data_IF_846654125157
#
_entry.id   IF_846654125157
#
_cell.length_a   1.000
_cell.length_b   1.000
_cell.length_c   1.000
_cell.angle_alpha   90.00
_cell.angle_beta   90.00
_cell.angle_gamma   90.00
#
_symmetry.space_group_name_H-M   'P 1'
#
loop_
_entity.id
_entity.type
_entity.pdbx_description
1 polymer ?
#
# COMPACT_ATOMS: atom_id res chain seq x y z
N UNK A 1 17.03 14.91 24.17
CA UNK A 1 16.50 15.55 22.69
C UNK A 1 15.34 14.62 22.94
N UNK A 2 14.30 15.39 22.38
CA UNK A 2 12.56 14.70 22.04
C UNK A 2 12.84 14.35 20.82
N UNK A 3 11.70 13.49 20.15
CA UNK A 3 11.21 13.34 18.76
C UNK A 3 9.81 13.95 19.08
N UNK A 4 9.09 14.50 18.08
CA UNK A 4 8.19 14.69 17.10
C UNK A 4 7.68 14.44 16.26
N UNK A 5 6.29 13.65 15.76
CA UNK A 5 5.84 13.26 14.74
C UNK A 5 4.50 14.40 14.76
N UNK A 6 4.38 14.94 13.56
CA UNK A 6 3.08 15.58 13.31
C UNK A 6 2.56 14.60 12.19
N UNK A 7 0.96 14.50 12.33
CA UNK A 7 0.21 13.87 11.77
C UNK A 7 -0.71 14.51 10.99
N UNK A 8 -1.52 15.53 9.85
CA UNK A 8 -2.43 15.79 9.62
C UNK A 8 -3.78 14.66 10.04
N UNK A 9 -4.50 15.27 10.40
CA UNK A 9 -5.65 14.45 10.74
C UNK A 9 -6.87 15.13 9.50
N UNK A 10 -7.66 14.09 9.21
CA UNK A 10 -9.05 14.47 9.02
C UNK A 10 -9.92 14.14 9.87
N UNK A 11 -11.05 15.19 10.23
CA UNK A 11 -11.91 15.33 11.19
C UNK A 11 -13.33 16.31 10.79
N UNK A 12 -14.43 16.19 11.70
CA UNK A 12 -15.23 17.06 11.76
C UNK A 12 -15.10 17.28 13.09
N UNK A 13 -14.64 17.02 14.27
CA UNK A 13 -14.89 16.88 15.28
C UNK A 13 -14.13 18.31 16.24
N UNK A 14 -14.71 19.27 16.37
CA UNK A 14 -14.68 20.98 17.36
C UNK A 14 -14.20 20.51 18.41
N UNK A 15 -12.97 20.85 19.34
CA UNK A 15 -12.64 20.89 20.25
C UNK A 15 -12.25 22.17 20.87
N UNK A 16 -12.85 22.81 22.34
CA UNK A 16 -13.20 23.73 22.87
C UNK A 16 -12.13 24.35 23.50
N UNK A 17 -11.39 23.15 24.21
CA UNK A 17 -10.67 23.09 24.97
C UNK A 17 -9.16 22.10 24.77
N UNK A 18 -7.85 22.88 25.01
CA UNK A 18 -6.67 22.27 24.39
C UNK A 18 -5.99 22.32 25.33
N UNK A 19 -5.47 20.23 25.97
CA UNK A 19 -4.30 21.00 27.09
C UNK A 19 -3.50 19.57 25.89
N UNK A 20 -2.39 19.76 26.00
CA UNK A 20 -1.11 18.22 26.10
C UNK A 20 -1.95 17.32 27.23
N UNK A 21 -1.85 16.08 26.69
CA UNK A 21 -2.31 14.76 27.10
C UNK A 21 -1.16 13.97 27.10
N UNK A 22 -0.90 13.37 28.63
CA UNK A 22 0.35 12.96 28.82
C UNK A 22 -0.43 11.10 28.81
N UNK A 23 0.34 10.10 28.05
CA UNK A 23 0.30 8.82 28.11
C UNK A 23 1.50 8.18 28.22
N UNK A 24 2.07 7.54 28.93
CA UNK A 24 3.18 7.29 29.90
C UNK A 24 4.14 8.64 29.39
N UNK A 25 5.15 8.20 28.50
CA UNK A 25 6.09 9.43 28.11
C UNK A 25 5.82 10.16 27.04
N UNK A 26 4.69 9.30 26.30
CA UNK A 26 3.81 10.41 25.13
C UNK A 26 3.71 11.68 25.39
N UNK A 27 3.59 12.58 24.99
CA UNK A 27 2.87 13.82 25.26
C UNK A 27 1.72 14.00 23.80
N UNK A 28 0.54 13.96 23.53
CA UNK A 28 -0.55 14.25 22.26
C UNK A 28 -0.63 15.57 22.42
N UNK A 29 -1.16 16.06 21.69
CA UNK A 29 -1.71 17.47 21.77
C UNK A 29 -2.49 18.06 20.10
N UNK A 30 -3.70 17.92 20.09
CA UNK A 30 -4.32 18.27 18.92
C UNK A 30 -4.56 19.33 18.62
N UNK A 31 -3.86 19.68 17.36
CA UNK A 31 -3.84 21.21 16.89
C UNK A 31 -5.18 21.35 16.11
N UNK A 32 -6.10 22.59 15.75
CA UNK A 32 -7.18 22.48 15.18
C UNK A 32 -7.04 23.56 14.31
N UNK A 33 -7.49 23.89 13.12
CA UNK A 33 -8.20 24.99 12.53
C UNK A 33 -8.49 26.38 12.73
N UNK A 34 -9.04 27.33 12.27
CA UNK A 34 -9.54 28.40 12.19
C UNK A 34 -11.23 28.26 13.31
N UNK A 35 -11.71 27.44 13.00
CA UNK A 35 -12.73 26.95 13.46
C UNK A 35 -13.28 25.84 14.59
N UNK A 36 -11.86 25.70 15.08
CA UNK A 36 -11.83 24.37 15.78
C UNK A 36 -11.79 23.11 15.68
N UNK A 37 -11.71 23.09 14.39
CA UNK A 37 -12.20 22.21 13.80
C UNK A 37 -10.39 21.22 14.13
N UNK A 38 -10.28 20.02 14.73
CA UNK A 38 -8.97 19.02 14.50
C UNK A 38 -8.47 18.67 13.43
N UNK A 39 -7.54 19.43 12.84
CA UNK A 39 -6.56 19.06 11.47
C UNK A 39 -4.96 18.51 11.61
N UNK A 40 -4.72 18.51 13.14
CA UNK A 40 -3.44 18.17 13.08
C UNK A 40 -2.97 16.91 14.35
N UNK A 41 -2.52 15.85 14.80
CA UNK A 41 -1.99 15.23 15.61
C UNK A 41 -0.40 15.55 16.08
N UNK A 42 -0.21 15.84 17.15
CA UNK A 42 1.23 16.36 17.46
C UNK A 42 1.65 15.32 18.76
N UNK A 43 2.38 14.52 18.44
CA UNK A 43 3.08 13.51 19.27
C UNK A 43 4.59 14.00 19.60
N UNK A 44 5.27 14.00 21.00
CA UNK A 44 6.41 14.55 21.44
C UNK A 44 6.70 13.25 22.69
N UNK A 45 8.03 13.11 22.55
CA UNK A 45 8.40 11.63 23.13
C UNK A 45 10.23 11.91 23.10
N UNK A 46 10.44 11.56 24.53
CA UNK A 46 12.16 11.88 24.97
C UNK A 46 12.57 10.07 23.77
N UNK A 47 13.54 10.70 22.71
CA UNK A 47 14.48 10.26 21.82
C UNK A 47 15.55 10.03 22.54
N UNK A 48 16.19 8.20 22.22
CA UNK A 48 17.65 7.90 22.97
C UNK A 48 18.78 8.47 21.40
N UNK A 49 19.72 8.69 21.79
CA UNK A 49 20.65 8.79 20.58
C UNK A 49 21.40 8.01 19.02
N UNK A 50 20.94 7.10 19.89
CA UNK A 50 20.94 5.95 18.69
C UNK A 50 19.69 6.31 17.20
N UNK A 51 18.52 7.15 17.77
CA UNK A 51 17.75 7.20 17.04
C UNK A 51 18.00 8.63 16.38
N UNK A 52 18.72 9.68 16.32
CA UNK A 52 19.24 10.57 16.06
C UNK A 52 19.45 10.03 14.61
N UNK A 53 18.51 11.36 13.56
CA UNK A 53 19.44 11.47 12.39
C UNK A 53 20.68 11.41 12.09
N UNK A 54 21.20 10.72 11.25
CA UNK A 54 22.68 10.93 10.80
C UNK A 54 23.16 11.07 9.48
N UNK A 55 23.88 11.78 9.11
CA UNK A 55 24.65 12.25 7.69
C UNK A 55 25.96 11.15 7.87
N UNK A 56 25.70 10.36 6.79
CA UNK A 56 27.09 9.72 6.87
C UNK A 56 27.86 9.95 5.29
N UNK A 57 28.82 10.48 5.37
CA UNK A 57 29.84 10.77 4.40
C UNK A 57 30.47 9.38 3.47
N UNK A 58 30.06 8.94 2.22
CA UNK A 58 30.78 7.58 1.38
C UNK A 58 31.64 8.19 0.99
N UNK A 59 32.77 7.37 0.94
CA UNK A 59 34.22 7.58 -0.16
C UNK A 59 34.05 7.55 -1.33
N UNK A 60 32.78 6.81 -1.89
CA UNK A 60 32.40 6.38 -3.42
C UNK A 60 31.69 7.43 -3.76
N UNK A 61 32.42 7.39 -5.12
CA UNK A 61 32.65 8.52 -6.84
C UNK A 61 30.89 9.09 -6.55
N UNK A 62 30.28 8.18 -6.44
CA UNK A 62 28.84 8.46 -7.06
C UNK A 62 27.57 8.67 -6.08
N UNK A 63 28.05 9.07 -5.00
CA UNK A 63 27.05 9.26 -4.14
C UNK A 63 27.68 9.92 -2.44
N UNK A 64 27.43 11.30 -2.56
CA UNK A 64 28.32 12.30 -1.89
C UNK A 64 28.05 11.96 -0.29
N UNK A 65 27.07 11.48 -0.07
CA UNK A 65 26.17 11.56 1.36
C UNK A 65 25.17 10.40 1.19
N UNK A 66 24.60 9.48 2.23
CA UNK A 66 23.66 8.58 2.74
C UNK A 66 23.13 9.32 4.20
N UNK A 67 21.77 9.88 4.04
CA UNK A 67 20.69 10.78 5.16
C UNK A 67 20.15 9.33 5.93
N UNK A 68 20.46 8.99 7.23
CA UNK A 68 19.97 7.73 8.31
C UNK A 68 18.97 8.40 8.55
N UNK A 69 17.52 8.31 8.41
CA UNK A 69 16.51 8.50 9.35
C UNK A 69 16.13 6.94 9.59
N UNK A 70 15.67 7.41 11.17
CA UNK A 70 15.30 6.67 11.78
C UNK A 70 13.79 6.68 12.86
N UNK A 71 12.39 5.73 12.28
CA UNK A 71 11.34 6.02 12.67
C UNK A 71 11.15 5.53 14.30
N UNK A 72 11.94 6.73 15.20
CA UNK A 72 12.03 6.47 17.17
C UNK A 72 10.23 5.70 17.52
N UNK A 73 10.22 4.25 18.05
CA UNK A 73 8.65 4.38 18.32
C UNK A 73 7.80 4.17 17.47
N UNK A 74 7.89 4.21 16.27
CA UNK A 74 6.68 4.65 15.24
C UNK A 74 5.89 3.42 15.11
N UNK A 75 6.02 1.93 15.27
CA UNK A 75 5.20 0.64 15.41
C UNK A 75 4.42 0.68 16.82
N UNK A 76 4.96 1.44 18.17
CA UNK A 76 4.28 1.72 19.37
C UNK A 76 3.18 2.84 18.89
N UNK A 77 3.55 3.93 18.44
CA UNK A 77 2.82 5.31 18.28
C UNK A 77 1.86 4.54 17.53
N UNK A 78 1.82 4.26 16.56
CA UNK A 78 0.64 3.92 15.28
C UNK A 78 -0.41 2.98 16.26
N UNK A 79 0.18 2.20 17.41
CA UNK A 79 -1.47 1.57 17.52
C UNK A 79 -1.85 1.88 18.78
N UNK A 80 -1.21 2.90 19.48
CA UNK A 80 -2.14 4.12 20.32
C UNK A 80 -2.60 5.07 19.20
N UNK A 81 -2.21 5.58 18.56
CA UNK A 81 -3.20 6.45 17.46
C UNK A 81 -4.47 6.06 16.47
N UNK A 82 -4.51 4.31 16.62
CA UNK A 82 -5.52 3.61 15.68
C UNK A 82 -6.91 3.33 16.83
N UNK A 83 -6.04 3.62 18.41
CA UNK A 83 -7.22 3.13 19.18
C UNK A 83 -8.09 4.78 19.55
N UNK A 84 -7.07 5.73 19.62
CA UNK A 84 -7.60 6.82 19.27
C UNK A 84 -8.60 7.06 18.46
N UNK A 85 -8.18 6.68 16.99
CA UNK A 85 -9.16 6.74 15.46
C UNK A 85 -10.37 6.13 16.13
N UNK A 86 -10.54 4.96 16.33
CA UNK A 86 -11.87 4.17 17.12
C UNK A 86 -12.21 4.71 17.44
N UNK A 87 -11.94 5.06 19.02
CA UNK A 87 -12.24 5.70 20.33
C UNK A 87 -12.95 6.84 19.96
N UNK A 88 -12.77 7.78 18.83
CA UNK A 88 -13.10 8.71 18.35
C UNK A 88 -13.47 9.35 17.42
N UNK A 89 -13.84 7.93 16.82
CA UNK A 89 -14.72 8.15 15.30
C UNK A 89 -16.13 8.81 15.25
N UNK A 90 -16.81 7.79 16.31
CA UNK A 90 -18.09 8.37 16.97
C UNK A 90 -18.37 9.91 16.89
N UNK A 91 -17.55 10.42 17.66
CA UNK A 91 -17.50 11.98 17.59
C UNK A 91 -16.78 12.53 16.14
N UNK A 92 -16.93 12.54 15.40
CA UNK A 92 -16.77 13.23 13.84
C UNK A 92 -14.87 12.95 13.64
N UNK A 93 -14.22 12.34 14.33
CA UNK A 93 -13.03 11.76 14.03
C UNK A 93 -12.21 10.79 12.92
N UNK A 94 -12.37 11.28 11.66
CA UNK A 94 -12.15 10.27 10.33
C UNK A 94 -10.73 9.35 10.44
N UNK A 95 -9.50 9.63 10.51
CA UNK A 95 -8.56 9.34 10.68
C UNK A 95 -7.34 10.06 10.28
N UNK A 96 -6.37 9.67 11.10
CA UNK A 96 -4.68 10.17 11.30
C UNK A 96 -4.10 9.56 10.08
N UNK A 97 -3.54 10.75 9.24
CA UNK A 97 -2.25 10.66 8.00
C UNK A 97 -1.19 9.92 8.52
N UNK A 98 -0.79 8.86 8.78
CA UNK A 98 -0.18 7.92 8.91
C UNK A 98 1.36 8.09 7.78
N UNK A 99 0.79 8.28 6.92
CA UNK A 99 1.65 8.35 5.37
C UNK A 99 2.00 9.51 5.48
N UNK A 100 1.34 10.68 5.40
CA UNK A 100 2.08 11.91 5.47
C UNK A 100 2.49 12.60 6.42
N UNK A 101 3.95 12.19 7.41
CA UNK A 101 3.99 12.07 8.30
C UNK A 101 5.18 13.24 8.26
N UNK A 102 5.80 14.06 9.10
CA UNK A 102 6.42 15.43 9.65
C UNK A 102 7.34 14.73 11.30
N UNK A 103 8.68 14.27 10.78
CA UNK A 103 9.49 13.79 11.69
C UNK A 103 10.08 15.07 12.00
N UNK A 104 10.04 15.74 13.85
CA UNK A 104 11.33 16.55 14.09
C UNK A 104 12.10 15.64 15.45
N UNK A 105 13.53 16.13 15.13
CA UNK A 105 13.93 15.93 16.67
C UNK A 105 14.48 17.20 17.09
N UNK A 106 14.15 17.69 18.63
CA UNK A 106 13.73 19.04 19.20
C UNK A 106 15.23 19.03 19.84
N UNK A 107 16.26 19.65 19.82
CA UNK A 107 17.12 19.32 21.04
C UNK A 107 16.83 20.47 22.16
N UNK A 108 17.18 19.82 23.50
CA UNK A 108 16.84 20.22 24.63
C UNK A 108 17.98 21.36 25.32
N UNK A 109 19.12 21.01 24.67
CA UNK A 109 20.41 21.57 24.85
C UNK A 109 21.29 22.16 24.08
N UNK A 110 22.49 23.51 24.07
CA UNK A 110 23.08 23.57 22.96
C UNK A 110 23.75 22.40 22.07
N UNK A 111 24.39 21.39 23.22
CA UNK A 111 25.21 20.45 22.75
C UNK A 111 24.59 19.55 22.08
N UNK A 112 23.46 19.25 21.84
CA UNK A 112 22.30 18.45 20.97
C UNK A 112 22.01 19.65 20.06
N UNK A 113 21.47 20.58 19.81
CA UNK A 113 21.88 21.23 18.64
C UNK A 113 22.98 21.34 17.55
N UNK A 114 24.22 21.43 18.15
CA UNK A 114 25.26 21.57 18.05
C UNK A 114 25.19 19.74 16.46
N UNK A 115 25.11 18.99 17.43
CA UNK A 115 25.42 17.78 16.92
C UNK A 115 24.34 17.02 16.56
N UNK A 116 23.28 17.86 15.70
CA UNK A 116 22.00 17.51 15.11
C UNK A 116 22.04 18.19 13.29
N UNK A 117 22.47 17.54 12.52
CA UNK A 117 22.52 17.92 11.07
C UNK A 117 21.34 17.63 10.34
N UNK A 118 20.37 17.38 10.92
CA UNK A 118 18.92 17.15 10.46
C UNK A 118 18.13 17.61 11.16
N UNK A 119 17.02 18.68 11.69
CA UNK A 119 16.42 18.99 12.47
C UNK A 119 14.33 17.98 12.36
N UNK A 120 14.43 17.96 10.88
CA UNK A 120 13.25 17.35 10.42
C UNK A 120 13.06 17.08 9.41
N UNK A 121 12.11 15.70 8.85
CA UNK A 121 12.19 15.27 8.22
C UNK A 121 10.99 14.83 7.54
N UNK A 122 10.48 15.18 5.76
CA UNK A 122 8.76 14.88 5.83
C UNK A 122 8.66 13.58 4.67
N UNK A 123 8.14 12.50 5.41
CA UNK A 123 8.00 11.27 4.40
C UNK A 123 6.06 11.88 4.12
N UNK A 124 6.56 11.82 2.26
CA UNK A 124 5.24 11.64 1.36
C UNK A 124 5.65 10.60 0.59
N UNK A 125 3.97 10.40 0.08
CA UNK A 125 4.25 9.23 -0.65
C UNK A 125 5.03 9.64 -1.75
N UNK A 126 5.64 9.06 -2.95
CA UNK A 126 5.82 9.22 -4.25
C UNK A 126 4.90 8.69 -5.01
N UNK A 127 4.64 10.23 -5.42
CA UNK A 127 3.44 10.39 -6.46
C UNK A 127 3.84 11.58 -7.37
N UNK A 128 4.54 11.35 -8.34
CA UNK A 128 5.11 12.09 -8.80
C UNK A 128 4.08 12.46 -10.36
N UNK A 129 3.68 13.73 -10.81
CA UNK A 129 2.79 13.65 -11.98
C UNK A 129 3.46 13.77 -12.97
N UNK A 130 4.87 14.22 -13.13
CA UNK A 130 5.73 14.34 -13.85
C UNK A 130 6.21 12.79 -14.91
N UNK A 131 6.09 11.74 -13.67
CA UNK A 131 6.58 10.19 -14.39
C UNK A 131 5.56 9.84 -14.70
N UNK A 132 4.47 10.02 -14.84
CA UNK A 132 3.30 8.91 -15.61
C UNK A 132 3.46 9.07 -16.86
N UNK A 133 3.23 7.30 -17.03
CA UNK A 133 3.27 6.82 -18.43
C UNK A 133 2.42 8.04 -19.59
N UNK A 134 2.89 8.46 -20.64
CA UNK A 134 2.02 9.20 -21.04
C UNK A 134 1.56 7.66 -22.56
N UNK A 135 0.34 8.04 -21.99
CA UNK A 135 -0.36 7.28 -23.20
C UNK A 135 -0.91 7.41 -24.49
N UNK A 136 -0.78 6.96 -25.31
CA UNK A 136 -1.12 7.23 -26.42
C UNK A 136 -2.90 7.14 -26.83
N UNK A 137 -3.25 8.22 -27.96
CA UNK A 137 -4.86 8.35 -27.73
C UNK A 137 -5.42 7.18 -28.72
N UNK A 138 -4.38 6.83 -29.38
CA UNK A 138 -4.99 5.23 -29.98
C UNK A 138 -5.68 4.27 -29.12
N UNK A 139 -4.86 3.85 -27.78
CA UNK A 139 -5.20 3.35 -26.49
C UNK A 139 -6.25 3.69 -26.33
N UNK A 140 -6.75 5.06 -25.75
CA UNK A 140 -7.94 5.56 -25.66
C UNK A 140 -9.35 5.01 -26.57
N UNK A 141 -9.03 5.10 -27.28
CA UNK A 141 -10.06 5.00 -28.72
C UNK A 141 -10.25 3.55 -28.65
N UNK A 142 -9.04 2.66 -29.04
CA UNK A 142 -9.18 1.35 -29.27
C UNK A 142 -9.49 0.65 -27.87
N UNK A 143 -9.79 1.09 -26.66
CA UNK A 143 -10.54 0.82 -25.30
C UNK A 143 -12.02 1.24 -25.44
N UNK A 144 -11.94 2.12 -26.08
CA UNK A 144 -13.95 2.35 -26.08
C UNK A 144 -14.08 1.52 -27.12
N UNK A 145 -13.29 1.08 -28.34
CA UNK A 145 -14.18 0.60 -29.43
C UNK A 145 -14.17 -1.10 -29.22
N UNK A 146 -13.23 -1.54 -28.00
CA UNK A 146 -13.66 -2.71 -27.37
C UNK A 146 -14.26 -3.31 -26.36
N UNK A 147 -15.06 -2.33 -26.52
CA UNK A 147 -16.10 -1.98 -25.34
C UNK A 147 -17.72 -3.23 -25.74
N UNK A 148 -18.16 -2.98 -26.78
CA UNK A 148 -19.30 -4.31 -27.04
C UNK A 148 -18.54 -6.11 -27.03
N UNK A 149 -17.38 -6.06 -27.52
CA UNK A 149 -16.91 -7.30 -27.09
C UNK A 149 -16.11 -7.74 -25.53
N UNK A 150 -16.00 -6.59 -25.11
CA UNK A 150 -15.15 -6.77 -23.39
C UNK A 150 -15.93 -6.36 -22.22
N UNK A 151 -17.31 -6.27 -22.19
CA UNK A 151 -18.00 -5.36 -21.07
C UNK A 151 -18.43 -6.50 -20.37
N UNK A 152 -18.34 -8.04 -20.91
CA UNK A 152 -18.45 -9.38 -19.56
C UNK A 152 -17.02 -9.31 -18.81
N UNK A 153 -16.08 -8.40 -18.95
CA UNK A 153 -15.06 -8.89 -18.56
C UNK A 153 -15.14 -7.44 -17.41
N UNK A 154 -16.07 -6.47 -17.28
CA UNK A 154 -15.56 -5.15 -16.69
C UNK A 154 -15.45 -5.75 -15.02
N UNK A 155 -16.04 -6.83 -14.26
CA UNK A 155 -16.37 -7.01 -13.41
C UNK A 155 -15.20 -7.18 -12.49
N UNK A 156 -14.18 -8.12 -13.56
CA UNK A 156 -13.42 -8.61 -12.39
C UNK A 156 -12.14 -7.71 -12.98
N UNK A 157 -12.02 -6.90 -14.15
CA UNK A 157 -11.61 -5.48 -13.95
C UNK A 157 -11.24 -4.75 -13.01
N UNK A 158 -12.87 -3.93 -12.77
CA UNK A 158 -12.98 -3.72 -11.65
C UNK A 158 -12.69 -3.89 -10.68
N UNK A 159 -12.42 -4.96 -10.17
CA UNK A 159 -11.52 -5.72 -8.69
C UNK A 159 -10.08 -5.09 -8.77
N UNK A 160 -9.71 -5.58 -10.36
CA UNK A 160 -8.51 -5.37 -10.38
C UNK A 160 -7.77 -3.87 -10.15
N UNK A 161 -8.62 -2.91 -10.68
CA UNK A 161 -8.36 -1.07 -10.71
C UNK A 161 -8.71 -0.87 -9.46
N UNK A 162 -9.56 -1.46 -8.47
CA UNK A 162 -9.50 -1.23 -6.99
C UNK A 162 -8.63 -1.95 -6.35
N UNK A 163 -8.30 -2.91 -6.21
CA UNK A 163 -6.46 -3.41 -6.08
C UNK A 163 -5.82 -2.82 -6.26
N UNK A 164 -5.43 -2.33 -7.29
CA UNK A 164 -4.20 -1.06 -7.69
C UNK A 164 -4.50 0.48 -6.68
N UNK A 165 -5.70 0.70 -7.08
CA UNK A 165 -5.97 1.75 -6.18
C UNK A 165 -5.73 1.46 -4.87
N UNK A 166 -5.94 0.39 -3.89
CA UNK A 166 -5.92 -0.16 -2.63
C UNK A 166 -4.10 -0.36 -1.89
N UNK A 167 -3.16 -1.05 -2.96
CA UNK A 167 -2.06 -0.60 -3.19
C UNK A 167 -1.39 1.07 -3.16
N UNK A 168 -2.11 1.64 -4.29
CA UNK A 168 -1.50 3.13 -3.82
C UNK A 168 -1.84 4.10 -2.53
N UNK A 169 -2.48 3.61 -1.75
CA UNK A 169 -2.87 4.29 -0.54
C UNK A 169 -2.64 3.21 0.53
N UNK A 170 -1.68 2.35 0.72
CA UNK A 170 -1.22 1.56 1.52
C UNK A 170 -2.27 0.62 2.53
N UNK A 171 -3.81 0.27 1.25
CA UNK A 171 -4.58 -0.60 1.83
C UNK A 171 -4.56 -2.35 1.45
N UNK A 172 -3.72 -2.92 1.85
CA UNK A 172 -2.82 -3.77 2.00
C UNK A 172 -4.16 -4.44 1.93
N UNK A 173 -4.88 -4.91 2.92
CA UNK A 173 -5.63 -6.18 2.95
C UNK A 173 -6.91 -5.81 2.13
N UNK A 174 -7.39 -4.72 2.24
CA UNK A 174 -8.06 -4.69 0.21
C UNK A 174 -7.55 -4.81 -0.68
N UNK A 175 -6.54 -4.46 -1.23
CA UNK A 175 -5.82 -5.23 -1.69
C UNK A 175 -5.83 -6.54 -2.43
N UNK A 176 -5.27 -7.08 -0.91
CA UNK A 176 -5.43 -8.34 -1.04
C UNK A 176 -6.90 -9.29 -1.64
N UNK A 177 -7.73 -8.24 -0.99
CA UNK A 177 -9.00 -9.20 -1.39
C UNK A 177 -9.88 -8.94 -2.78
N UNK A 178 -9.27 -7.50 -3.63
CA UNK A 178 -9.61 -7.01 -4.99
C UNK A 178 -9.15 -8.30 -5.81
N UNK A 179 -7.70 -8.52 -5.41
CA UNK A 179 -6.53 -9.37 -6.41
C UNK A 179 -7.22 -10.60 -6.14
N UNK A 180 -7.69 -10.81 -5.18
CA UNK A 180 -8.19 -12.42 -4.88
C UNK A 180 -9.74 -12.27 -5.60
N UNK A 181 -10.79 -11.51 -5.39
CA UNK A 181 -11.95 -11.55 -6.04
C UNK A 181 -11.61 -11.55 -7.63
N UNK A 182 -10.65 -10.80 -8.08
CA UNK A 182 -10.29 -11.45 -9.71
C UNK A 182 -9.90 -12.56 -9.85
N UNK A 183 -8.79 -13.38 -9.10
CA UNK A 183 -8.56 -14.68 -9.41
C UNK A 183 -10.01 -15.89 -9.51
N UNK A 184 -10.78 -15.33 -8.30
CA UNK A 184 -12.24 -16.08 -8.27
C UNK A 184 -13.36 -16.22 -9.43
N UNK A 185 -13.46 -14.32 -9.89
CA UNK A 185 -14.00 -14.36 -11.06
C UNK A 185 -13.74 -15.03 -12.38
N UNK A 186 -12.44 -14.55 -12.35
CA UNK A 186 -12.24 -15.86 -13.86
C UNK A 186 -11.07 -16.73 -13.65
N UNK A 187 -11.08 -17.52 -12.57
CA UNK A 187 -10.38 -18.37 -12.35
C UNK A 187 -11.55 -19.98 -11.52
N UNK A 188 -12.22 -19.26 -10.45
CA UNK A 188 -12.96 -19.91 -9.46
C UNK A 188 -14.24 -20.60 -10.16
N UNK A 189 -14.84 -20.68 -10.83
CA UNK A 189 -15.74 -21.49 -12.06
C UNK A 189 -16.84 -21.76 -10.96
N UNK A 190 -17.10 -20.50 -9.96
CA UNK A 190 -18.11 -20.58 -8.94
C UNK A 190 -18.20 -21.40 -7.64
N UNK A 191 -17.01 -21.60 -7.41
CA UNK A 191 -16.60 -22.67 -6.14
C UNK A 191 -16.41 -21.64 -4.73
N UNK A 192 -17.05 -21.83 -4.21
CA UNK A 192 -17.30 -21.12 -3.30
C UNK A 192 -16.21 -21.92 -1.49
N UNK A 193 -15.84 -23.30 -1.38
CA UNK A 193 -15.10 -24.17 -0.73
C UNK A 193 -13.54 -24.16 -0.95
N UNK A 194 -12.75 -23.67 -0.27
CA UNK A 194 -11.31 -23.75 -0.50
C UNK A 194 -10.75 -24.88 -0.93
N UNK A 195 -11.55 -25.76 -0.44
CA UNK A 195 -10.27 -27.37 -1.49
C UNK A 195 -10.93 -27.65 -2.93
N UNK A 196 -12.16 -26.88 -2.95
CA UNK A 196 -12.59 -27.34 -4.66
C UNK A 196 -12.24 -25.86 -5.56
N UNK A 197 -11.98 -24.63 -4.63
CA UNK A 197 -11.05 -23.41 -5.65
C UNK A 197 -9.72 -23.80 -5.62
N UNK A 198 -9.29 -24.08 -5.00
CA UNK A 198 -7.62 -24.43 -4.80
C UNK A 198 -7.83 -25.63 -6.22
N UNK A 199 -8.38 -26.75 -5.82
CA UNK A 199 -8.09 -27.65 -7.12
C UNK A 199 -8.51 -27.19 -8.66
N UNK A 200 -9.55 -25.91 -8.34
CA UNK A 200 -9.72 -25.15 -9.62
C UNK A 200 -8.60 -24.13 -10.06
N UNK A 201 -7.84 -23.71 -9.27
CA UNK A 201 -7.28 -22.34 -9.41
C UNK A 201 -6.07 -23.63 -10.01
N UNK A 202 -5.68 -24.53 -10.04
CA UNK A 202 -4.45 -25.23 -10.07
C UNK A 202 -4.54 -26.21 -11.69
N UNK A 203 -6.27 -26.10 -11.89
CA UNK A 203 -5.92 -26.43 -13.70
C UNK A 203 -5.49 -25.78 -14.54
N UNK A 204 -5.78 -24.09 -14.52
CA UNK A 204 -5.28 -23.07 -15.09
C UNK A 204 -4.28 -22.59 -15.12
N UNK A 205 -3.08 -23.26 -16.51
CA UNK A 205 -1.79 -23.34 -16.51
C UNK A 205 -1.29 -21.79 -16.67
N UNK A 206 -2.23 -20.49 -17.51
CA UNK A 206 -1.83 -19.23 -16.72
C UNK A 206 -1.62 -18.63 -15.79
N UNK A 207 -2.74 -18.94 -15.06
CA UNK A 207 -2.76 -18.86 -13.75
C UNK A 207 -1.44 -19.91 -12.74
N UNK A 208 -0.99 -20.77 -13.05
CA UNK A 208 0.04 -21.21 -12.64
C UNK A 208 1.34 -20.33 -12.90
N UNK A 209 1.56 -20.52 -14.23
CA UNK A 209 2.87 -19.51 -14.60
C UNK A 209 2.80 -18.45 -13.91
N UNK A 210 1.64 -17.64 -13.82
CA UNK A 210 2.21 -15.99 -13.57
C UNK A 210 1.88 -16.42 -12.14
N UNK A 211 1.74 -17.18 -11.52
CA UNK A 211 2.37 -17.27 -10.08
C UNK A 211 3.68 -17.71 -9.95
N UNK A 212 4.31 -18.70 -10.49
CA UNK A 212 5.50 -19.09 -10.65
C UNK A 212 6.31 -17.99 -11.37
N UNK A 213 5.93 -16.89 -12.48
CA UNK A 213 6.81 -16.15 -13.27
C UNK A 213 6.47 -14.59 -11.71
N UNK A 214 5.72 -14.49 -10.83
CA UNK A 214 5.60 -13.98 -9.56
C UNK A 214 6.52 -13.96 -8.50
N UNK A 215 6.40 -15.67 -8.50
CA UNK A 215 7.94 -16.33 -7.30
C UNK A 215 9.17 -15.65 -8.34
N UNK A 216 9.49 -16.12 -9.35
CA UNK A 216 11.02 -16.20 -9.63
C UNK A 216 11.63 -14.72 -9.82
N UNK A 217 10.78 -13.71 -9.88
CA UNK A 217 10.93 -12.69 -10.80
C UNK A 217 10.55 -11.73 -9.73
N UNK A 218 10.41 -12.03 -8.48
CA UNK A 218 10.14 -10.93 -7.34
C UNK A 218 11.14 -9.56 -7.26
N UNK A 219 10.56 -8.60 -7.46
CA UNK A 219 12.12 -7.34 -8.00
C UNK A 219 11.71 -6.34 -6.41
N UNK A 220 12.26 -6.96 -5.17
CA UNK A 220 12.63 -6.50 -3.99
C UNK A 220 12.79 -5.16 -3.81
N UNK A 221 13.68 -4.70 -5.29
CA UNK A 221 14.32 -3.45 -5.05
C UNK A 221 13.33 -2.19 -5.10
N UNK A 222 12.43 -2.68 -6.27
CA UNK A 222 11.25 -1.10 -6.86
C UNK A 222 10.06 -1.07 -5.60
N UNK A 223 10.14 -2.09 -4.07
CA UNK A 223 9.10 -1.61 -3.16
C UNK A 223 9.92 -0.59 -2.15
N UNK A 224 9.13 0.56 -2.19
CA UNK A 224 9.63 1.02 -0.61
C UNK A 224 9.68 0.82 0.61
N UNK A 225 9.40 -0.63 0.91
CA UNK A 225 9.50 -1.31 1.85
C UNK A 225 9.93 -2.59 2.27
N UNK A 226 11.30 -2.23 0.84
CA UNK A 226 11.84 -3.84 0.42
C UNK A 226 12.37 -4.63 1.44
N UNK A 227 12.93 -4.13 2.68
CA UNK A 227 13.64 -4.90 3.82
C UNK A 227 12.68 -6.22 4.25
N UNK A 228 11.57 -5.68 4.95
CA UNK A 228 10.42 -6.04 5.85
C UNK A 228 10.05 -6.83 4.80
N UNK A 229 9.77 -6.82 3.05
CA UNK A 229 8.76 -7.48 2.14
C UNK A 229 9.92 -8.65 1.78
N UNK A 230 10.87 -8.93 2.31
CA UNK A 230 12.44 -9.43 1.48
C UNK A 230 12.22 -10.77 2.57
N UNK A 231 11.91 -10.53 4.09
CA UNK A 231 12.05 -11.66 4.88
C UNK A 231 10.62 -12.31 4.72
N UNK A 232 9.66 -11.57 4.42
CA UNK A 232 8.54 -12.41 4.32
C UNK A 232 8.46 -12.67 3.58
N UNK A 233 8.74 -13.02 2.17
CA UNK A 233 8.72 -13.04 1.07
C UNK A 233 9.39 -14.62 0.54
N UNK A 234 10.85 -14.48 1.37
CA UNK A 234 11.79 -15.36 1.56
C UNK A 234 11.02 -16.70 2.59
N UNK A 235 10.39 -16.42 3.46
CA UNK A 235 9.06 -17.05 4.67
C UNK A 235 7.94 -17.26 3.73
N UNK A 236 7.30 -17.05 2.66
CA UNK A 236 6.16 -17.56 2.17
C UNK A 236 6.23 -18.19 1.08
N UNK A 237 7.06 -17.45 0.47
CA UNK A 237 7.06 -17.85 -1.23
C UNK A 237 8.05 -18.21 -2.09
N UNK A 238 8.98 -17.77 -1.76
CA UNK A 238 10.52 -18.43 -2.02
C UNK A 238 10.60 -19.86 -1.92
N UNK A 239 11.10 -20.44 -3.09
CA UNK A 239 11.24 -22.22 -2.73
C UNK A 239 9.57 -22.52 -2.88
N UNK A 240 8.49 -22.21 -2.84
CA UNK A 240 7.43 -23.02 -2.91
C UNK A 240 6.57 -22.79 -4.26
N UNK A 241 6.35 -24.41 -4.51
CA UNK A 241 5.64 -24.82 -5.30
C UNK A 241 4.39 -24.18 -6.02
N UNK A 242 4.09 -23.80 -6.89
CA UNK A 242 2.36 -23.24 -7.43
C UNK A 242 1.27 -23.36 -6.47
N UNK A 243 0.93 -24.67 -6.29
CA UNK A 243 0.24 -25.22 -5.40
C UNK A 243 0.29 -25.07 -4.08
N UNK A 244 1.42 -24.89 -3.45
CA UNK A 244 1.74 -24.67 -2.02
C UNK A 244 1.24 -23.02 -1.75
N UNK A 245 1.69 -22.04 -3.16
CA UNK A 245 1.26 -20.82 -3.29
C UNK A 245 0.11 -20.46 -3.14
N UNK A 246 -1.10 -21.52 -4.02
CA UNK A 246 -2.43 -21.29 -4.19
C UNK A 246 -2.91 -21.56 -3.04
N UNK A 247 -2.26 -22.58 -1.98
CA UNK A 247 -2.84 -23.15 -1.04
C UNK A 247 -2.79 -21.39 -0.03
N UNK A 248 -1.75 -21.21 0.24
CA UNK A 248 -1.70 -19.95 0.75
C UNK A 248 -2.30 -18.58 0.51
N UNK A 249 -2.66 -18.38 -0.78
CA UNK A 249 -3.57 -17.60 -1.22
C UNK A 249 -5.18 -17.58 -0.81
N UNK A 250 -5.57 -18.69 -0.86
CA UNK A 250 -6.91 -19.34 -0.45
C UNK A 250 -6.72 -19.04 0.86
N UNK A 251 -5.92 -19.73 2.05
CA UNK A 251 -6.05 -19.41 3.45
C UNK A 251 -6.12 -18.48 4.02
N UNK A 252 -4.75 -17.58 2.91
CA UNK A 252 -5.16 -15.64 3.64
C UNK A 252 -6.27 -15.28 3.23
N UNK A 253 -6.91 -15.67 2.28
CA UNK A 253 -8.15 -14.36 2.14
C UNK A 253 -8.96 -15.20 3.51
N UNK A 254 -9.16 -16.49 3.43
CA UNK A 254 -10.25 -17.46 4.65
C UNK A 254 -9.68 -16.25 5.87
N UNK A 255 -8.31 -16.56 6.68
CA UNK A 255 -8.03 -15.76 7.30
C UNK A 255 -8.52 -14.48 7.62
N UNK A 256 -8.03 -13.70 6.67
CA UNK A 256 -8.60 -12.27 6.78
C UNK A 256 -10.18 -12.24 6.89
N UNK A 257 -10.29 -12.83 6.13
CA UNK A 257 -12.70 -12.84 5.82
C UNK A 257 -12.79 -13.41 7.20
N UNK A 258 -12.38 -14.25 8.38
CA UNK A 258 -13.00 -14.37 9.57
C UNK A 258 -11.88 -13.67 10.73
N UNK A 259 -12.89 -12.43 11.05
CA UNK A 259 -12.25 -11.84 12.15
C UNK A 259 -12.84 -12.41 13.53
N UNK A 260 -12.13 -12.77 14.24
CA UNK A 260 -13.21 -12.62 15.86
C UNK A 260 -11.46 -12.43 16.98
N UNK A 261 -12.13 -11.77 17.41
CA UNK A 261 -11.41 -11.29 18.84
C UNK A 261 -11.43 -12.35 20.34
N UNK A 262 -11.92 -13.59 19.65
CA UNK A 262 -11.54 -14.77 20.26
C UNK A 262 -10.06 -15.66 19.64
N UNK A 263 -9.72 -15.12 18.90
CA UNK A 263 -8.62 -15.94 17.81
C UNK A 263 -7.53 -15.06 18.59
N UNK A 264 -6.44 -16.01 19.00
CA UNK A 264 -5.41 -15.39 19.58
C UNK A 264 -4.43 -15.00 18.13
N UNK A 265 -3.82 -13.90 17.85
CA UNK A 265 -2.66 -13.66 16.62
C UNK A 265 -3.52 -13.33 15.69
N UNK A 266 -5.50 -12.53 15.62
CA UNK A 266 -5.98 -11.75 15.18
C UNK A 266 -5.53 -10.72 13.89
N UNK A 267 -5.58 -11.00 12.78
CA UNK A 267 -5.02 -9.53 12.23
C UNK A 267 -5.85 -8.35 12.62
N UNK A 268 -4.83 -7.22 11.96
CA UNK A 268 -5.82 -5.64 12.46
C UNK A 268 -6.00 -4.67 11.32
N UNK A 269 -6.79 -4.55 10.93
CA UNK A 269 -7.79 -3.72 9.78
C UNK A 269 -6.28 -2.88 9.24
N UNK A 270 -5.99 -2.26 10.38
CA UNK A 270 -4.45 -1.46 9.81
C UNK A 270 -3.26 -1.60 9.92
N UNK A 271 -3.13 -3.31 9.98
CA UNK A 271 -1.84 -3.73 9.58
C UNK A 271 -1.21 -3.81 8.52
N UNK A 272 -0.76 -2.81 7.95
CA UNK A 272 -0.30 -2.23 6.65
C UNK A 272 1.06 -3.32 6.36
N UNK A 273 2.23 -3.47 7.44
CA UNK A 273 3.24 -4.01 7.18
C UNK A 273 2.85 -5.30 7.24
N UNK A 274 2.56 -6.11 8.06
CA UNK A 274 2.19 -7.75 8.14
C UNK A 274 1.83 -8.24 6.45
N UNK A 275 0.77 -6.94 5.73
CA UNK A 275 0.28 -7.94 4.28
C UNK A 275 0.46 -7.39 3.29
N UNK A 276 1.71 -6.18 3.48
CA UNK A 276 2.02 -5.70 2.12
C UNK A 276 3.26 -6.53 0.93
N UNK A 277 3.49 -7.24 1.98
CA UNK A 277 4.23 -8.71 0.83
C UNK A 277 3.25 -9.10 0.05
N UNK A 278 2.27 -9.93 0.62
CA UNK A 278 1.17 -10.99 0.27
C UNK A 278 0.38 -9.91 -1.07
N UNK A 279 0.19 -8.69 -0.82
CA UNK A 279 -0.69 -7.86 -1.58
C UNK A 279 0.31 -7.48 -2.86
N UNK A 280 1.64 -7.12 -2.79
CA UNK A 280 2.36 -6.57 -4.13
C UNK A 280 2.97 -8.19 -4.59
N UNK A 281 2.60 -9.32 -3.73
CA UNK A 281 2.77 -10.38 -4.60
C UNK A 281 1.79 -10.84 -5.83
N UNK A 282 0.44 -10.54 -4.86
CA UNK A 282 -0.94 -10.71 -5.58
C UNK A 282 -0.88 -9.66 -6.77
N UNK A 283 -0.88 -8.25 -6.96
CA UNK A 283 -0.70 -7.49 -7.97
C UNK A 283 0.16 -8.09 -8.90
N UNK A 284 1.62 -8.67 -8.86
CA UNK A 284 2.12 -9.33 -9.78
C UNK A 284 2.02 -10.26 -10.31
N UNK A 285 0.88 -11.23 -9.33
CA UNK A 285 0.65 -12.50 -10.36
C UNK A 285 -0.63 -12.05 -11.21
N UNK A 286 -1.63 -11.07 -10.75
CA UNK A 286 -2.87 -10.44 -11.17
C UNK A 286 -2.64 -9.52 -12.44
N UNK A 287 -1.88 -8.89 -12.62
CA UNK A 287 -1.39 -7.95 -13.37
C UNK A 287 -1.12 -8.42 -14.48
N UNK A 288 -0.05 -9.46 -15.12
CA UNK A 288 0.30 -9.88 -16.87
C UNK A 288 -1.22 -10.50 -16.87
N UNK A 289 -2.52 -11.26 -15.85
CA UNK A 289 -3.42 -11.48 -16.13
C UNK A 289 -4.50 -11.01 -17.08
N UNK A 290 -4.66 -10.07 -15.93
CA UNK A 290 -5.16 -9.00 -16.39
C UNK A 290 -5.04 -8.22 -17.87
N UNK A 291 -3.59 -8.17 -17.78
CA UNK A 291 -3.02 -7.01 -19.27
C UNK A 291 -3.37 -8.54 -20.62
N UNK A 292 -2.89 -8.95 -20.10
CA UNK A 292 -3.52 -10.37 -21.32
C UNK A 292 -4.84 -10.48 -21.64
N UNK A 293 -5.91 -10.37 -20.78
CA UNK A 293 -6.99 -10.83 -21.03
C UNK A 293 -7.48 -9.14 -21.96
N UNK A 294 -7.38 -8.09 -21.56
CA UNK A 294 -7.58 -6.76 -21.74
C UNK A 294 -7.30 -6.29 -23.01
N UNK A 295 -5.66 -6.87 -24.06
CA UNK A 295 -4.89 -7.01 -24.65
C UNK A 295 -5.94 -7.73 -25.86
N UNK A 296 -6.24 -8.86 -25.55
CA UNK A 296 -7.43 -9.82 -26.51
C UNK A 296 -8.25 -8.53 -27.22
N UNK A 297 -8.61 -7.77 -26.20
CA UNK A 297 -9.69 -6.87 -27.01
C UNK A 297 -9.47 -5.70 -27.20
N UNK A 298 -8.55 -4.97 -26.50
CA UNK A 298 -8.07 -3.40 -27.25
C UNK A 298 -7.37 -3.56 -28.65
N UNK A 299 -6.50 -4.81 -28.43
CA UNK A 299 -5.69 -4.72 -29.99
C UNK A 299 -6.01 -6.32 -31.15
N UNK A 300 -7.65 -6.21 -30.85
CA UNK A 300 -8.22 -7.02 -31.88
C UNK A 300 -8.53 -6.90 -32.81
N UNK A 301 -7.93 -7.36 -33.97
CA UNK A 301 -8.48 -7.37 -35.34
C UNK A 301 -9.72 -6.10 -35.68
N UNK A 302 -10.53 -6.73 -34.91
CA UNK A 302 -11.91 -5.86 -34.99
C UNK A 302 -12.09 -4.24 -34.65
N UNK A 303 -10.75 -4.04 -33.48
CA UNK A 303 -10.81 -3.00 -32.91
C UNK A 303 -9.78 -2.22 -33.42
N UNK A 304 -8.86 -2.54 -34.24
CA UNK A 304 -8.17 -2.11 -35.28
C UNK A 304 -8.40 -1.76 -36.11
N UNK A 305 -9.33 -2.37 -37.09
CA UNK A 305 -10.23 -1.59 -38.39
C UNK A 305 -10.77 -0.95 -38.21
N UNK A 306 -11.52 -0.60 -37.01
CA UNK A 306 -12.32 0.40 -36.41
C UNK A 306 -11.22 1.84 -36.16
N UNK A 307 -10.56 1.95 -35.35
CA UNK A 307 -9.31 2.90 -35.46
C UNK A 307 -9.03 3.53 -36.95
N UNK A 308 -8.49 2.15 -37.45
CA UNK A 308 -7.94 2.68 -38.76
C UNK A 308 -9.06 3.15 -40.04
N UNK A 309 -9.91 2.94 -40.04
CA UNK A 309 -11.39 2.94 -40.40
C UNK A 309 -11.60 5.16 -40.41
N UNK A 310 -12.02 5.20 -39.27
CA UNK A 310 -11.70 6.27 -38.81
C UNK A 310 -10.85 7.43 -38.70
N UNK A 311 -9.35 6.73 -38.40
CA UNK A 311 -8.18 7.51 -37.91
C UNK A 311 -6.57 7.35 -39.04
N UNK A 312 -7.11 6.25 -40.10
CA UNK A 312 -5.98 5.38 -40.41
C UNK A 312 -5.52 6.62 -41.82
N UNK A 313 -5.17 7.73 -41.30
CA UNK A 313 -4.43 9.01 -42.11
C UNK A 313 -4.41 10.01 -41.89
N UNK A 314 -4.42 10.01 -40.04
CA UNK A 314 -4.07 11.28 -39.39
C UNK A 314 -3.15 10.45 -38.33
N UNK A 315 -1.86 11.88 -38.78
CA UNK A 315 -1.33 11.59 -36.92
C UNK A 315 -1.31 12.25 -36.02
N UNK A 316 -1.55 11.27 -34.80
CA UNK A 316 -1.53 11.06 -33.80
C UNK A 316 -0.33 11.03 -32.98
#
# INVERSE_FOLDING_TARGET
>A
MKCRYRFPVRSQTKVLIKHPIKLNDFIFEFQTSKDNIINELWVTFPCDKKHWPSIVSMKNKDIKAHICIHEPRYGELTNIIRFIESMLSFYGFQSVDLSNRLIEWIPENDSEKKSLKLDSFKSEPYFNINNLPIINFSLIVQSLYSYPEAYHIEPSLAFFRRGLYSIKYDRFIEAIYNFYFYLESVYGNGQTKNYKLKKEFAKHNDLVRAIENARDNFDLSKHPLSKIIHSRFDSIYRGKNANDIIDNIVDLRGFLHHHSNKRPGIWHPEDKLNFCCDAFFLMDVVHPLAYKKVNKFVFSEETKKLFEKEFGGKRY
#
